data_IF_782089485897
#
_entry.id   IF_782089485897
#
_cell.length_a   1.000
_cell.length_b   1.000
_cell.length_c   1.000
_cell.angle_alpha   90.00
_cell.angle_beta   90.00
_cell.angle_gamma   90.00
#
_symmetry.space_group_name_H-M   'P 1'
#
loop_
_entity.id
_entity.type
_entity.pdbx_description
1 polymer ?
#
# COMPACT_ATOMS: atom_id res chain seq x y z
N UNK A 1 -28.53 -22.56 57.52
CA UNK A 1 -29.07 -21.76 56.06
C UNK A 1 -28.51 -22.21 55.15
N UNK A 2 -28.86 -22.89 54.22
CA UNK A 2 -28.34 -23.44 53.23
C UNK A 2 -28.99 -23.08 51.94
N UNK A 3 -28.42 -22.29 50.66
CA UNK A 3 -28.40 -22.00 49.62
C UNK A 3 -28.98 -23.04 48.78
N UNK A 4 -30.18 -23.18 48.51
CA UNK A 4 -31.11 -23.84 47.33
C UNK A 4 -30.43 -23.45 45.93
N UNK A 5 -29.58 -24.55 45.80
CA UNK A 5 -29.26 -24.58 44.22
C UNK A 5 -30.08 -24.61 42.97
N UNK A 6 -30.84 -23.59 42.84
CA UNK A 6 -31.75 -23.74 41.60
C UNK A 6 -31.13 -24.52 39.99
N UNK A 7 -31.05 -25.98 40.15
CA UNK A 7 -30.39 -26.39 38.71
C UNK A 7 -31.55 -25.58 37.58
N UNK A 8 -31.09 -25.01 37.20
CA UNK A 8 -31.77 -24.47 35.82
C UNK A 8 -31.79 -25.87 34.78
N UNK A 9 -32.96 -25.54 34.21
CA UNK A 9 -33.34 -27.11 33.51
C UNK A 9 -31.97 -26.89 32.19
N UNK A 10 -32.10 -28.19 31.95
CA UNK A 10 -31.14 -28.55 30.90
C UNK A 10 -31.37 -27.99 29.32
N UNK A 11 -32.69 -28.07 29.29
CA UNK A 11 -33.28 -27.59 27.71
C UNK A 11 -33.24 -25.96 27.76
N UNK A 12 -32.67 -24.99 28.57
CA UNK A 12 -32.50 -23.78 28.66
C UNK A 12 -31.23 -23.84 27.99
N UNK A 13 -30.19 -24.67 29.20
CA UNK A 13 -28.78 -24.63 28.65
C UNK A 13 -28.48 -25.26 27.01
N UNK A 14 -29.26 -25.83 26.55
CA UNK A 14 -29.06 -26.61 25.14
C UNK A 14 -29.58 -25.12 24.35
N UNK A 15 -30.55 -24.22 24.51
CA UNK A 15 -30.77 -23.40 23.85
C UNK A 15 -30.05 -22.47 23.56
N UNK A 16 -29.41 -21.47 24.63
CA UNK A 16 -28.17 -20.94 25.03
C UNK A 16 -26.83 -21.14 24.25
N UNK A 17 -26.48 -22.44 24.49
CA UNK A 17 -25.60 -22.56 23.61
C UNK A 17 -25.50 -23.14 21.79
N UNK A 18 -26.78 -22.96 21.38
CA UNK A 18 -27.67 -23.32 19.96
C UNK A 18 -27.33 -22.04 19.37
N UNK A 19 -27.94 -20.70 20.48
CA UNK A 19 -27.93 -19.56 20.04
C UNK A 19 -26.50 -19.05 19.91
N UNK A 20 -25.32 -19.22 20.78
CA UNK A 20 -24.25 -19.19 20.62
C UNK A 20 -23.14 -19.67 19.71
N UNK A 21 -23.76 -20.49 19.05
CA UNK A 21 -23.05 -21.56 18.32
C UNK A 21 -23.24 -20.46 16.78
N UNK A 22 -24.53 -20.53 16.90
CA UNK A 22 -24.73 -19.30 15.43
C UNK A 22 -24.44 -18.20 15.60
N UNK A 23 -23.66 -17.08 16.89
CA UNK A 23 -23.36 -16.25 16.58
C UNK A 23 -21.96 -15.69 16.51
N UNK A 24 -21.19 -17.16 16.43
CA UNK A 24 -19.98 -17.65 16.18
C UNK A 24 -19.50 -17.97 14.67
N UNK A 25 -20.39 -18.12 13.48
CA UNK A 25 -20.78 -18.69 12.44
C UNK A 25 -20.93 -17.72 11.60
N UNK A 26 -21.30 -16.45 12.18
CA UNK A 26 -21.85 -15.18 11.67
C UNK A 26 -20.17 -14.35 11.17
N UNK A 27 -20.37 -14.83 9.93
CA UNK A 27 -19.05 -14.56 8.85
C UNK A 27 -18.56 -13.04 9.47
N UNK A 28 -17.22 -13.27 10.12
CA UNK A 28 -16.32 -11.64 9.75
C UNK A 28 -16.78 -11.34 8.46
N UNK A 29 -17.53 -10.39 8.39
CA UNK A 29 -17.93 -9.11 7.35
C UNK A 29 -16.40 -8.78 6.86
N UNK A 30 -15.44 -9.25 6.33
CA UNK A 30 -14.13 -8.67 5.51
C UNK A 30 -14.78 -7.32 4.77
N UNK A 31 -14.58 -6.50 5.65
CA UNK A 31 -14.36 -5.38 4.93
C UNK A 31 -13.61 -5.44 3.74
N UNK A 32 -14.02 -5.66 2.61
CA UNK A 32 -13.19 -6.33 1.32
C UNK A 32 -12.32 -4.70 1.37
N UNK A 33 -11.44 -4.67 1.19
CA UNK A 33 -10.36 -3.63 0.75
C UNK A 33 -11.13 -3.13 -0.96
N UNK A 34 -11.25 -2.16 -1.92
CA UNK A 34 -12.18 -2.06 -2.80
C UNK A 34 -11.37 -1.75 -3.61
N UNK A 35 -9.99 -0.94 -3.11
CA UNK A 35 -8.66 -0.87 -3.99
C UNK A 35 -7.36 -2.01 -4.04
N UNK A 36 -7.91 -3.25 -3.85
CA UNK A 36 -7.06 -4.30 -4.27
C UNK A 36 -7.02 -4.50 -5.17
N UNK A 37 -6.03 -4.64 -6.06
CA UNK A 37 -5.70 -4.85 -7.37
C UNK A 37 -5.26 -3.56 -8.49
N UNK A 38 -5.38 -2.38 -7.79
CA UNK A 38 -5.54 -1.61 -8.48
C UNK A 38 -3.99 -0.99 -8.72
N UNK A 39 -3.92 -0.59 -10.16
CA UNK A 39 -2.76 -0.07 -9.77
C UNK A 39 -2.58 1.45 -9.23
N UNK A 40 -1.08 2.13 -9.17
CA UNK A 40 -1.69 3.24 -8.83
C UNK A 40 -1.88 4.50 -9.81
N UNK A 41 -1.81 4.24 -11.16
CA UNK A 41 -2.64 5.09 -11.88
C UNK A 41 -3.87 4.77 -11.72
N UNK A 42 -4.79 4.04 -11.59
CA UNK A 42 -5.91 3.63 -11.44
C UNK A 42 -6.33 4.19 -9.81
N UNK A 43 -5.69 3.97 -9.01
CA UNK A 43 -5.79 4.28 -7.47
C UNK A 43 -5.69 6.26 -7.44
N UNK A 44 -4.76 6.75 -8.22
CA UNK A 44 -4.59 8.40 -8.41
C UNK A 44 -6.03 8.32 -9.56
N UNK A 45 -6.57 8.02 -10.01
CA UNK A 45 -7.84 8.61 -10.96
C UNK A 45 -8.88 8.44 -10.48
N UNK A 46 -9.16 7.93 -9.65
CA UNK A 46 -10.01 7.39 -8.57
C UNK A 46 -10.29 8.27 -7.30
N UNK A 47 -9.33 8.41 -6.89
CA UNK A 47 -9.33 8.98 -5.45
C UNK A 47 -8.58 11.02 -5.32
N UNK A 48 -7.71 10.74 -6.55
CA UNK A 48 -7.44 12.30 -6.91
C UNK A 48 -8.06 13.31 -8.00
N UNK A 49 -8.30 12.56 -8.93
CA UNK A 49 -8.25 13.28 -10.53
C UNK A 49 -9.62 13.85 -10.52
N UNK A 50 -10.16 13.70 -9.54
CA UNK A 50 -11.72 14.82 -9.09
C UNK A 50 -11.00 16.24 -9.33
N UNK A 51 -10.02 16.42 -7.84
CA UNK A 51 -9.64 17.58 -7.92
C UNK A 51 -8.33 17.50 -8.16
N UNK A 52 -7.53 16.98 -8.52
CA UNK A 52 -6.31 17.25 -9.19
C UNK A 52 -5.54 16.63 -10.70
N UNK A 53 -6.09 17.47 -11.70
CA UNK A 53 -6.01 16.98 -12.70
C UNK A 53 -4.43 16.66 -13.50
N UNK A 54 -3.84 17.04 -12.14
CA UNK A 54 -2.20 16.14 -12.93
C UNK A 54 -1.39 16.00 -11.36
N UNK A 55 -1.14 14.44 -11.58
CA UNK A 55 -0.43 13.95 -10.93
C UNK A 55 1.21 14.63 -10.29
N UNK A 56 1.73 15.78 -11.29
CA UNK A 56 2.79 16.05 -11.25
C UNK A 56 2.78 17.23 -9.78
N UNK A 57 3.56 17.77 -8.88
CA UNK A 57 4.10 18.69 -7.95
C UNK A 57 3.09 17.97 -6.31
N UNK A 58 2.33 17.05 -6.58
CA UNK A 58 1.72 16.36 -5.82
C UNK A 58 2.36 15.97 -4.96
N UNK A 59 3.26 15.16 -5.23
CA UNK A 59 4.41 14.75 -3.83
C UNK A 59 5.18 16.03 -3.57
N UNK A 60 5.43 17.14 -4.30
CA UNK A 60 6.63 18.08 -3.86
C UNK A 60 7.67 17.84 -3.38
N UNK A 61 8.42 16.99 -3.96
CA UNK A 61 9.40 16.75 -4.10
C UNK A 61 9.70 15.88 -2.53
N UNK A 62 8.49 15.36 -1.82
CA UNK A 62 8.48 14.47 -1.07
C UNK A 62 9.18 12.81 -0.89
N UNK A 63 9.93 12.40 -0.13
CA UNK A 63 10.08 10.89 -0.47
C UNK A 63 9.21 10.16 -0.32
N UNK A 64 8.89 9.35 -0.97
CA UNK A 64 7.89 8.25 -0.69
C UNK A 64 7.73 8.08 0.57
N UNK A 65 8.51 7.39 1.11
CA UNK A 65 8.63 6.80 2.70
C UNK A 65 7.72 8.33 3.62
N UNK A 66 7.54 9.56 2.90
CA UNK A 66 7.00 10.62 4.21
C UNK A 66 5.59 10.51 3.39
N UNK A 67 5.37 10.28 2.06
CA UNK A 67 3.78 10.50 1.77
C UNK A 67 3.00 9.12 2.02
N UNK A 68 3.26 8.11 2.77
CA UNK A 68 3.03 7.15 2.99
C UNK A 68 1.74 6.72 3.30
N UNK A 69 2.53 7.43 5.13
CA UNK A 69 1.04 7.74 6.09
C UNK A 69 0.12 8.54 5.75
N UNK A 70 0.44 9.65 5.21
CA UNK A 70 -0.86 10.71 5.05
C UNK A 70 -1.16 10.35 3.69
N UNK A 71 -1.12 9.60 2.88
CA UNK A 71 -2.12 8.47 2.43
C UNK A 71 -2.50 7.69 2.61
N UNK A 72 -2.00 6.55 3.78
CA UNK A 72 -3.03 5.67 4.09
C UNK A 72 -3.94 5.95 5.32
N UNK A 73 -4.16 7.53 6.10
CA UNK A 73 -4.57 8.17 6.95
C UNK A 73 -6.28 8.62 6.06
N UNK A 74 -5.67 9.20 4.90
CA UNK A 74 -6.56 10.09 4.36
C UNK A 74 -6.85 9.48 2.73
N UNK A 75 -5.90 8.60 1.86
CA UNK A 75 -6.79 8.70 0.95
C UNK A 75 -7.02 7.44 0.04
N UNK A 76 -6.46 5.79 0.89
CA UNK A 76 -5.72 5.09 0.51
C UNK A 76 -6.91 4.02 1.60
N UNK A 77 -7.40 2.77 1.34
CA UNK A 77 -7.76 1.88 1.65
C UNK A 77 -6.75 0.43 2.84
N UNK A 78 -5.50 0.38 1.73
CA UNK A 78 -4.42 -0.25 2.78
C UNK A 78 -3.23 0.66 2.68
N UNK A 79 -1.99 -0.07 3.32
CA UNK A 79 -1.08 0.28 3.20
C UNK A 79 -0.05 -0.30 2.29
N UNK A 80 -0.78 -1.33 1.43
CA UNK A 80 -0.05 -1.41 -0.17
C UNK A 80 -0.57 -0.38 -0.99
N UNK A 81 -1.68 0.03 -1.54
CA UNK A 81 -2.34 0.80 -2.05
C UNK A 81 -1.57 2.35 -1.92
N UNK A 82 -1.12 2.58 -0.46
CA UNK A 82 -0.86 3.94 -0.13
C UNK A 82 0.84 3.84 -0.51
N UNK A 83 1.22 2.69 -0.35
CA UNK A 83 3.36 2.97 -0.67
C UNK A 83 3.13 3.08 -2.63
N UNK A 84 2.12 1.66 -2.87
CA UNK A 84 1.60 2.50 -4.27
C UNK A 84 1.65 3.74 -5.19
N UNK A 85 0.56 4.52 -4.18
CA UNK A 85 0.15 5.91 -4.68
C UNK A 85 1.53 6.62 -4.64
N UNK A 86 2.14 6.20 -3.41
CA UNK A 86 3.41 7.33 -3.20
C UNK A 86 4.51 7.06 -4.23
N UNK A 87 4.52 5.85 -4.44
CA UNK A 87 5.23 5.79 -5.16
C UNK A 87 5.55 6.83 -7.10
N UNK A 88 4.18 6.29 -7.34
CA UNK A 88 3.81 7.17 -8.66
C UNK A 88 3.97 8.30 -8.45
N UNK A 89 3.17 9.22 -6.98
CA UNK A 89 3.67 10.45 -6.97
C UNK A 89 4.99 11.35 -7.24
N UNK A 90 5.84 10.29 -6.56
CA UNK A 90 7.29 10.64 -6.47
C UNK A 90 7.97 10.56 -7.72
N UNK A 91 7.57 9.27 -8.35
CA UNK A 91 7.95 8.99 -9.83
C UNK A 91 7.73 10.01 -10.52
N UNK A 92 6.33 10.92 -10.89
CA UNK A 92 6.03 11.82 -11.89
C UNK A 92 6.70 13.30 -11.31
N UNK A 93 6.88 13.49 -10.30
CA UNK A 93 7.29 14.50 -9.45
C UNK A 93 8.93 14.67 -10.21
N UNK A 94 9.60 13.48 -9.81
CA UNK A 94 10.63 13.08 -9.79
C UNK A 94 11.29 13.54 -11.94
N UNK A 95 10.46 13.28 -12.47
CA UNK A 95 10.46 13.55 -14.11
C UNK A 95 10.53 11.79 -14.48
N UNK A 96 11.27 11.99 -16.09
CA UNK A 96 11.72 10.76 -16.43
C UNK A 96 13.14 10.75 -16.26
N UNK A 97 13.56 9.41 -15.57
CA UNK A 97 14.67 8.93 -15.12
C UNK A 97 15.85 9.48 -16.13
N UNK A 98 16.78 10.42 -15.76
CA UNK A 98 17.72 11.06 -16.34
C UNK A 98 18.77 9.98 -16.85
N UNK A 99 18.88 9.17 -17.94
CA UNK A 99 19.84 8.38 -18.06
C UNK A 99 20.93 8.90 -17.53
N UNK A 100 21.42 8.00 -16.70
CA UNK A 100 22.76 8.09 -16.17
C UNK A 100 23.88 8.39 -17.31
N UNK A 101 24.36 9.37 -17.62
CA UNK A 101 25.57 9.36 -19.08
C UNK A 101 26.69 8.48 -18.26
N UNK A 102 26.22 6.75 -18.84
CA UNK A 102 27.44 6.26 -18.63
C UNK A 102 29.29 6.96 -18.71
N UNK A 103 30.00 7.26 -17.76
CA UNK A 103 30.72 8.21 -17.91
C UNK A 103 31.71 6.69 -18.73
N UNK A 104 31.62 7.47 -19.81
CA UNK A 104 32.99 6.45 -20.73
C UNK A 104 34.38 6.84 -20.23
N UNK A 105 34.81 6.39 -19.39
CA UNK A 105 35.85 6.44 -19.08
C UNK A 105 37.12 6.00 -20.15
N UNK A 106 37.09 7.10 -21.32
CA UNK A 106 37.89 7.11 -22.67
C UNK A 106 39.49 7.04 -21.83
N UNK A 107 39.64 5.58 -21.80
CA UNK A 107 40.59 4.66 -22.01
C UNK A 107 41.86 5.52 -22.97
N UNK A 108 42.80 6.43 -22.75
CA UNK A 108 43.82 7.14 -23.92
C UNK A 108 44.64 6.05 -23.79
N UNK A 109 44.70 5.02 -24.87
CA UNK A 109 45.67 4.14 -25.68
C UNK A 109 46.88 4.94 -26.04
N UNK A 110 47.71 5.28 -24.89
CA UNK A 110 49.00 5.49 -25.53
C UNK A 110 49.73 4.59 -26.17
N UNK A 111 50.03 4.14 -27.87
CA UNK A 111 50.59 2.99 -28.07
C UNK A 111 51.90 4.06 -28.47
N UNK A 112 52.83 3.00 -27.65
CA UNK A 112 54.30 3.51 -28.30
C UNK A 112 54.42 3.60 -29.58
N UNK A 113 55.29 4.48 -30.41
CA UNK A 113 55.99 4.50 -31.14
C UNK A 113 56.94 3.44 -32.02
N UNK A 114 57.12 2.44 -32.46
CA UNK A 114 58.29 1.89 -33.11
C UNK A 114 59.06 2.94 -33.43
N UNK A 115 60.01 2.89 -33.85
CA UNK A 115 60.92 3.91 -34.07
C UNK A 115 61.96 2.81 -35.29
N UNK A 116 61.60 2.16 -36.12
CA UNK A 116 62.56 1.65 -37.27
C UNK A 116 63.41 2.93 -38.07
N UNK A 117 65.01 2.25 -38.17
CA UNK A 117 65.98 2.75 -38.44
C UNK A 117 66.53 1.72 -39.36
#
# INVERSE_FOLDING_TARGET
MTPSSKFLPQATLRGLFLVGALCLVGGAAQAQNIDEGKSAQQLYAATCAACHKNPAALAKGRFRATLVPFLQDHYTTGVGEAWALAGYLASVDAGPPRAKKSGASKKRSSAPAVQQN
#
